data_IF_542474598209
#
_entry.id   IF_542474598209
#
_cell.length_a   1.000
_cell.length_b   1.000
_cell.length_c   1.000
_cell.angle_alpha   90.00
_cell.angle_beta   90.00
_cell.angle_gamma   90.00
#
_symmetry.space_group_name_H-M   'P 1'
#
loop_
_entity.id
_entity.type
_entity.pdbx_description
1 polymer ?
#
# COMPACT_ATOMS: atom_id res chain seq x y z
N UNK A 1 27.26 32.45 64.15
CA UNK A 1 27.02 32.08 63.06
C UNK A 1 27.67 30.47 62.80
N UNK A 2 26.65 29.77 62.48
CA UNK A 2 27.20 28.12 62.66
C UNK A 2 27.49 27.87 61.33
N UNK A 3 28.63 27.66 60.86
CA UNK A 3 29.30 26.81 59.54
C UNK A 3 28.62 25.45 59.17
N UNK A 4 28.26 25.28 58.51
CA UNK A 4 27.89 24.09 58.26
C UNK A 4 28.75 23.24 57.34
N UNK A 5 29.11 21.86 57.52
CA UNK A 5 29.97 21.49 56.68
C UNK A 5 29.47 20.09 55.60
N UNK A 6 29.36 20.11 54.57
CA UNK A 6 29.02 18.88 53.46
C UNK A 6 29.88 18.25 53.54
N UNK A 7 29.71 17.12 53.76
CA UNK A 7 30.22 15.80 53.88
C UNK A 7 30.08 14.90 52.53
N UNK A 8 31.21 15.16 51.58
CA UNK A 8 30.62 14.06 50.13
C UNK A 8 31.07 12.62 50.51
N UNK A 9 29.75 12.22 50.53
CA UNK A 9 29.80 10.72 50.39
C UNK A 9 30.09 9.95 48.90
N UNK A 10 30.95 9.62 48.37
CA UNK A 10 31.30 9.47 47.27
C UNK A 10 31.09 7.75 47.36
N UNK A 11 29.65 7.27 46.93
CA UNK A 11 29.52 6.09 46.62
C UNK A 11 29.90 5.41 45.44
N UNK A 12 31.27 4.88 45.74
CA UNK A 12 31.38 3.96 44.34
C UNK A 12 30.45 3.03 44.10
N UNK A 13 29.63 3.00 43.20
CA UNK A 13 28.52 1.88 42.55
C UNK A 13 29.70 1.14 41.62
N UNK A 14 30.24 -0.35 42.01
CA UNK A 14 30.79 -1.08 41.31
C UNK A 14 29.63 -1.50 40.21
N UNK A 15 29.68 -1.38 39.43
CA UNK A 15 28.75 -1.72 38.37
C UNK A 15 29.25 -2.70 37.66
N UNK A 16 28.83 -3.81 38.29
CA UNK A 16 29.54 -5.64 37.83
C UNK A 16 28.16 -5.47 36.59
N UNK A 17 28.87 -5.29 35.41
CA UNK A 17 28.53 -5.17 33.90
C UNK A 17 28.83 -6.82 33.78
N UNK A 18 28.01 -7.55 33.91
CA UNK A 18 27.96 -8.69 33.12
C UNK A 18 27.51 -9.21 31.44
N UNK A 19 29.19 -9.36 31.11
CA UNK A 19 28.99 -9.32 29.70
C UNK A 19 28.27 -10.44 29.71
N UNK A 20 26.69 -10.58 29.24
CA UNK A 20 26.15 -11.36 28.60
C UNK A 20 26.93 -11.61 27.12
N UNK A 21 27.53 -13.02 27.55
CA UNK A 21 28.04 -13.17 25.94
C UNK A 21 27.33 -13.19 24.91
N UNK A 22 27.45 -12.04 24.24
CA UNK A 22 26.91 -12.04 22.47
C UNK A 22 27.12 -13.34 21.80
N UNK A 23 26.37 -14.91 21.58
CA UNK A 23 26.45 -15.55 20.58
C UNK A 23 26.05 -14.86 19.65
N UNK A 24 27.24 -14.54 18.75
CA UNK A 24 27.30 -13.64 17.53
C UNK A 24 26.28 -14.95 16.85
N UNK A 25 24.87 -14.77 16.39
CA UNK A 25 24.16 -15.66 15.66
C UNK A 25 24.95 -15.74 14.44
N UNK A 26 24.81 -17.31 13.90
CA UNK A 26 25.64 -17.95 12.80
C UNK A 26 24.92 -17.83 11.83
N UNK A 27 23.79 -17.47 11.92
CA UNK A 27 22.65 -17.29 10.60
C UNK A 27 22.25 -15.49 10.67
N UNK A 28 22.10 -14.80 9.63
CA UNK A 28 21.59 -13.65 9.14
C UNK A 28 20.52 -13.94 8.31
N UNK A 29 19.34 -13.28 8.67
CA UNK A 29 18.32 -12.59 8.09
C UNK A 29 19.02 -11.64 6.51
N UNK A 30 19.28 -11.41 5.85
CA UNK A 30 19.68 -10.53 5.02
C UNK A 30 18.67 -9.39 4.35
N UNK A 31 17.16 -9.91 4.11
CA UNK A 31 16.22 -9.46 3.91
C UNK A 31 14.86 -10.22 3.94
N UNK A 32 13.79 -9.43 4.49
CA UNK A 32 13.94 -8.14 4.66
C UNK A 32 14.21 -7.84 6.28
N UNK A 33 14.03 -6.92 6.57
CA UNK A 33 14.95 -5.78 7.90
C UNK A 33 13.94 -6.38 8.61
N UNK A 34 14.28 -6.65 9.87
CA UNK A 34 13.39 -6.45 11.46
C UNK A 34 12.63 -5.39 11.36
N UNK A 35 11.36 -5.58 11.29
CA UNK A 35 10.18 -4.27 11.45
C UNK A 35 9.45 -4.16 10.04
N UNK A 36 9.97 -4.68 9.12
CA UNK A 36 9.47 -4.30 7.65
C UNK A 36 7.76 -4.71 7.80
N UNK A 37 7.52 -3.55 7.08
CA UNK A 37 5.73 -4.37 6.85
C UNK A 37 5.84 -4.16 5.45
N UNK A 38 4.72 -5.07 5.08
CA UNK A 38 4.19 -6.05 3.81
C UNK A 38 2.56 -5.99 4.03
N UNK A 39 1.78 -6.14 2.58
CA UNK A 39 1.01 -5.82 2.30
C UNK A 39 0.24 -7.24 1.87
N UNK A 40 -1.03 -7.19 3.00
CA UNK A 40 -1.54 -8.80 2.39
C UNK A 40 -1.94 -8.93 1.05
N UNK A 41 -1.00 -10.26 0.43
CA UNK A 41 -1.37 -10.97 -0.51
C UNK A 41 0.10 -10.41 -1.04
N UNK A 42 0.74 -10.05 -0.79
CA UNK A 42 2.68 -9.69 -1.05
C UNK A 42 2.81 -10.80 -1.48
N UNK A 43 3.93 -10.85 -2.61
CA UNK A 43 5.32 -11.84 -2.67
C UNK A 43 6.79 -11.52 -1.78
N UNK A 44 6.94 -11.74 -0.71
CA UNK A 44 8.19 -11.71 -0.22
C UNK A 44 8.82 -12.23 -0.49
N UNK A 45 10.32 -11.67 -0.70
CA UNK A 45 11.83 -12.84 -0.69
C UNK A 45 12.09 -12.45 0.57
N UNK A 46 12.94 -13.74 1.34
CA UNK A 46 12.95 -14.36 2.51
C UNK A 46 14.21 -14.55 2.03
N UNK A 47 15.66 -13.91 2.46
CA UNK A 47 16.94 -14.21 2.35
C UNK A 47 18.00 -14.12 3.71
N UNK A 48 18.47 -15.52 3.36
CA UNK A 48 19.27 -15.64 4.48
C UNK A 48 20.95 -16.19 4.11
N UNK A 49 21.76 -15.24 5.09
CA UNK A 49 22.79 -15.95 5.12
C UNK A 49 23.56 -16.50 6.12
N UNK A 50 24.62 -17.84 5.73
CA UNK A 50 25.16 -18.30 6.92
C UNK A 50 26.82 -18.39 6.50
N UNK A 51 27.33 -18.65 7.49
CA UNK A 51 29.00 -18.08 7.47
C UNK A 51 29.63 -18.87 7.25
N UNK A 52 30.95 -18.67 6.82
CA UNK A 52 31.82 -19.91 6.58
C UNK A 52 32.23 -20.87 7.39
N UNK A 53 31.19 -20.70 8.51
CA UNK A 53 31.23 -21.92 9.28
C UNK A 53 30.28 -23.07 9.29
N UNK A 54 29.49 -22.52 8.61
CA UNK A 54 28.33 -23.17 8.08
C UNK A 54 28.51 -24.05 6.48
N UNK A 55 29.99 -24.65 6.24
CA UNK A 55 30.56 -25.49 4.98
C UNK A 55 29.82 -26.95 5.47
N UNK A 56 29.15 -27.17 6.17
CA UNK A 56 28.40 -28.24 6.40
C UNK A 56 26.80 -28.51 6.41
N UNK A 57 26.14 -27.29 5.96
CA UNK A 57 24.71 -26.89 6.03
C UNK A 57 24.34 -27.53 4.91
N UNK A 58 23.25 -28.40 4.96
CA UNK A 58 22.39 -29.33 4.59
C UNK A 58 21.26 -28.60 4.06
N UNK A 59 20.09 -27.50 5.02
CA UNK A 59 19.19 -27.10 4.95
C UNK A 59 18.64 -26.28 5.52
N UNK A 60 17.84 -25.25 5.13
CA UNK A 60 17.46 -24.30 5.67
C UNK A 60 16.44 -24.18 5.82
N UNK A 61 15.60 -23.97 7.17
CA UNK A 61 13.89 -24.19 7.52
C UNK A 61 13.31 -22.82 7.68
N UNK A 62 12.71 -22.16 6.71
CA UNK A 62 12.05 -21.17 6.90
C UNK A 62 10.04 -21.26 7.59
N UNK A 63 9.84 -20.15 8.55
CA UNK A 63 8.91 -20.73 9.22
C UNK A 63 8.39 -19.22 9.29
N UNK A 64 6.85 -19.65 9.30
CA UNK A 64 5.92 -18.34 9.77
C UNK A 64 5.22 -18.55 11.17
N UNK A 65 4.88 -17.83 12.41
CA UNK A 65 4.58 -18.04 13.46
C UNK A 65 5.15 -19.37 14.13
N UNK A 66 6.22 -19.79 13.91
CA UNK A 66 6.85 -20.89 14.43
C UNK A 66 6.48 -22.17 13.48
N UNK A 67 5.24 -22.00 12.69
CA UNK A 67 5.36 -23.14 11.40
C UNK A 67 6.54 -23.38 10.54
N UNK A 68 6.88 -24.29 10.06
CA UNK A 68 7.29 -24.57 9.12
C UNK A 68 6.99 -24.44 7.48
N UNK A 69 7.13 -23.15 6.94
CA UNK A 69 6.16 -23.20 5.30
C UNK A 69 7.43 -23.38 4.35
N UNK A 70 8.26 -24.07 4.57
CA UNK A 70 9.30 -24.16 3.26
C UNK A 70 10.49 -24.20 3.88
N UNK A 71 11.75 -25.54 3.29
CA UNK A 71 12.89 -26.19 3.31
C UNK A 71 13.68 -25.69 2.33
N UNK A 72 14.59 -25.08 2.66
CA UNK A 72 15.65 -24.96 1.08
C UNK A 72 16.40 -25.85 1.67
N UNK A 73 17.38 -26.45 0.81
CA UNK A 73 18.36 -27.09 0.31
C UNK A 73 19.95 -26.92 -0.11
N UNK A 74 19.50 -25.98 -1.07
CA UNK A 74 20.65 -25.08 -2.00
C UNK A 74 20.94 -23.53 -1.72
N UNK A 75 22.06 -23.01 -1.54
CA UNK A 75 22.58 -22.15 -1.51
C UNK A 75 22.58 -21.49 -3.18
N UNK A 76 22.18 -19.95 -2.90
CA UNK A 76 21.87 -19.15 -1.89
C UNK A 76 20.26 -19.50 -1.54
N UNK A 77 20.25 -19.37 -0.14
CA UNK A 77 18.91 -20.13 0.69
C UNK A 77 18.11 -18.49 0.47
N UNK A 78 16.89 -19.23 -0.06
CA UNK A 78 15.58 -18.19 -0.41
C UNK A 78 14.54 -18.79 -0.30
N UNK A 79 13.46 -17.91 0.29
CA UNK A 79 12.16 -18.32 0.39
C UNK A 79 11.27 -17.33 -0.13
N UNK A 80 10.21 -17.18 -1.23
CA UNK A 80 9.23 -16.13 -1.62
C UNK A 80 7.80 -16.52 -0.31
N UNK A 81 7.53 -16.17 0.59
CA UNK A 81 6.22 -15.84 1.21
C UNK A 81 5.55 -15.27 0.59
N UNK A 82 4.60 -15.37 0.44
CA UNK A 82 2.75 -15.06 0.02
C UNK A 82 2.17 -14.67 1.25
N UNK A 83 2.01 -13.75 1.52
CA UNK A 83 1.55 -13.00 2.37
C UNK A 83 -0.24 -12.91 2.71
N UNK A 84 -0.80 -13.59 1.72
CA UNK A 84 -2.41 -13.52 1.07
C UNK A 84 -3.00 -14.78 2.62
N UNK A 85 -2.39 -15.87 2.96
CA UNK A 85 -2.52 -16.70 3.89
C UNK A 85 -2.65 -15.90 5.55
N UNK A 86 -1.92 -15.21 5.13
CA UNK A 86 -1.26 -14.53 6.98
C UNK A 86 -2.30 -13.72 7.43
N UNK A 87 -2.34 -13.67 8.53
CA UNK A 87 -3.10 -13.02 9.49
C UNK A 87 -3.03 -11.96 9.41
N UNK A 88 -3.67 -9.87 8.73
CA UNK A 88 -3.09 -9.23 9.41
C UNK A 88 -2.52 -8.85 11.07
N UNK A 89 -1.20 -7.91 11.34
CA UNK A 89 -0.62 -7.79 12.37
C UNK A 89 0.56 -8.51 12.19
N UNK A 90 1.24 -8.34 13.04
CA UNK A 90 2.75 -8.63 13.39
C UNK A 90 2.55 -10.27 13.34
N UNK A 91 3.91 -10.54 12.18
CA UNK A 91 4.49 -11.98 12.10
C UNK A 91 5.82 -12.18 12.49
N UNK A 92 6.00 -13.28 13.26
CA UNK A 92 7.45 -13.82 13.17
C UNK A 92 7.91 -14.73 12.41
N UNK A 93 8.77 -14.22 11.72
CA UNK A 93 9.44 -15.32 10.73
C UNK A 93 11.00 -15.68 11.61
N UNK A 94 10.67 -17.68 11.72
CA UNK A 94 12.07 -17.88 11.73
C UNK A 94 12.29 -18.71 10.93
N UNK A 95 13.87 -18.56 11.02
CA UNK A 95 15.04 -19.87 10.40
C UNK A 95 15.94 -20.36 11.25
N UNK A 96 15.75 -21.58 10.97
CA UNK A 96 16.42 -23.15 11.46
C UNK A 96 17.40 -23.20 10.40
N UNK A 97 18.83 -23.19 10.72
CA UNK A 97 19.57 -23.90 9.72
C UNK A 97 20.59 -24.96 10.42
N UNK A 98 20.29 -25.92 9.39
CA UNK A 98 20.46 -27.66 9.54
C UNK A 98 21.51 -28.01 8.80
N UNK A 99 22.48 -29.05 9.53
CA UNK A 99 22.92 -30.19 8.87
C UNK A 99 22.36 -31.97 9.85
N UNK A 100 22.03 -32.50 8.66
CA UNK A 100 21.26 -33.37 8.80
C UNK A 100 19.82 -32.99 10.46
N UNK A 101 20.39 -33.63 11.31
CA UNK A 101 19.21 -33.12 12.38
C UNK A 101 19.66 -32.26 13.57
N UNK A 102 21.25 -31.92 13.54
CA UNK A 102 21.83 -30.50 13.49
C UNK A 102 21.63 -29.38 13.43
N UNK A 103 20.69 -28.57 14.95
CA UNK A 103 20.64 -26.97 14.32
C UNK A 103 22.05 -26.64 14.88
N UNK A 104 22.44 -25.71 13.77
CA UNK A 104 24.10 -25.43 13.12
C UNK A 104 23.43 -23.82 13.66
N UNK A 105 22.44 -23.35 13.61
CA UNK A 105 22.19 -21.60 13.99
C UNK A 105 20.22 -21.47 13.80
N UNK A 106 20.06 -20.41 14.71
CA UNK A 106 18.51 -19.74 14.48
C UNK A 106 18.56 -18.34 14.35
N UNK A 107 17.56 -17.69 13.73
CA UNK A 107 17.59 -16.51 13.42
C UNK A 107 15.68 -16.36 13.31
N UNK A 108 15.36 -15.30 13.94
CA UNK A 108 14.21 -14.46 14.12
C UNK A 108 14.24 -13.33 13.75
N UNK A 109 12.92 -12.56 12.64
CA UNK A 109 12.80 -11.26 12.62
C UNK A 109 11.04 -11.21 13.07
N UNK A 110 10.78 -9.73 13.15
CA UNK A 110 9.15 -9.43 13.26
C UNK A 110 8.85 -8.74 12.28
N UNK A 111 8.15 -9.27 11.52
CA UNK A 111 7.25 -8.11 10.74
C UNK A 111 5.85 -7.75 10.34
N UNK A 112 5.37 -7.43 9.70
CA UNK A 112 3.78 -6.42 9.15
C UNK A 112 3.31 -7.13 8.41
N UNK A 113 1.96 -7.91 8.52
CA UNK A 113 0.91 -7.37 7.64
C UNK A 113 -0.15 -6.50 7.85
N UNK A 114 0.18 -5.54 6.89
CA UNK A 114 -1.11 -4.55 6.84
C UNK A 114 -1.87 -4.75 6.04
N UNK A 115 -3.02 -5.29 5.79
CA UNK A 115 -4.64 -4.41 4.80
C UNK A 115 -4.97 -3.05 4.79
N UNK A 116 -4.23 -1.88 5.20
CA UNK A 116 -4.62 -0.89 5.06
C UNK A 116 -3.38 0.12 4.87
N UNK A 117 -2.99 1.16 5.03
CA UNK A 117 -2.07 2.26 4.34
C UNK A 117 -2.74 3.32 4.88
N UNK A 118 -1.73 3.91 5.79
CA UNK A 118 -1.93 5.26 6.44
C UNK A 118 -1.24 6.64 5.46
N UNK A 119 -2.14 7.22 4.78
CA UNK A 119 -0.80 8.31 4.53
C UNK A 119 -0.46 9.14 5.20
N UNK A 120 0.71 9.75 5.21
CA UNK A 120 1.79 10.33 6.22
C UNK A 120 1.44 12.00 6.10
N UNK A 121 0.90 12.18 5.24
CA UNK A 121 0.63 13.75 4.33
C UNK A 121 -0.90 14.55 5.78
N UNK A 122 -1.66 13.65 5.63
CA UNK A 122 -3.17 14.13 6.09
C UNK A 122 -3.91 12.62 7.13
N UNK A 123 -2.76 11.72 7.32
CA UNK A 123 -3.26 10.95 8.39
C UNK A 123 -4.67 10.09 8.04
N UNK A 124 -5.20 10.02 6.85
CA UNK A 124 -6.09 9.26 6.30
C UNK A 124 -5.71 7.77 5.64
N UNK A 125 -6.68 7.05 6.57
CA UNK A 125 -6.02 5.29 6.18
C UNK A 125 -7.09 4.88 5.39
N UNK A 126 -6.55 4.34 4.47
CA UNK A 126 -6.84 4.16 2.89
C UNK A 126 -6.89 2.47 2.80
N UNK A 127 -8.03 1.34 2.33
CA UNK A 127 -8.16 0.14 2.56
C UNK A 127 -6.95 -0.18 1.22
N UNK A 128 -6.25 -1.43 1.11
CA UNK A 128 -5.85 -1.75 0.33
C UNK A 128 -5.94 -3.14 -0.34
N UNK A 129 -6.07 -3.56 -1.39
CA UNK A 129 -5.34 -4.85 -2.11
C UNK A 129 -4.47 -5.20 -2.83
N UNK A 130 -3.68 -6.67 -2.99
CA UNK A 130 -3.10 -6.84 -4.05
C UNK A 130 -3.44 -7.20 -4.80
N UNK A 131 -3.28 -7.15 -6.05
CA UNK A 131 -3.58 -7.86 -7.30
C UNK A 131 -2.55 -8.34 -8.62
N UNK A 132 -2.69 -9.22 -8.38
CA UNK A 132 -0.68 -9.51 -9.21
C UNK A 132 0.24 -9.12 -8.74
N UNK A 133 1.08 -8.10 -9.02
CA UNK A 133 2.61 -7.80 -8.30
C UNK A 133 2.25 -6.44 -7.91
N UNK A 134 0.94 -5.77 -8.09
CA UNK A 134 0.61 -4.52 -8.02
C UNK A 134 -0.39 -4.28 -6.54
N UNK A 135 -0.16 -3.45 -5.80
CA UNK A 135 -0.68 -2.95 -4.36
C UNK A 135 -1.44 -1.79 -5.05
N UNK A 136 -2.98 -1.49 -4.64
CA UNK A 136 -4.01 -0.64 -5.23
C UNK A 136 -4.53 -0.14 -3.84
N UNK A 137 -4.90 0.59 -4.01
CA UNK A 137 -6.00 1.42 -2.92
C UNK A 137 -7.28 0.68 -3.46
N UNK A 138 -8.00 0.02 -2.33
CA UNK A 138 -9.49 -0.41 -2.56
C UNK A 138 -10.27 0.52 -2.06
N UNK A 139 -10.21 2.42 -2.42
CA UNK A 139 -10.78 3.58 -1.81
C UNK A 139 -10.45 4.55 -2.75
N UNK A 140 -11.32 5.64 -3.35
CA UNK A 140 -10.71 6.82 -3.94
C UNK A 140 -9.90 7.60 -3.05
N UNK A 141 -8.55 7.96 -3.24
CA UNK A 141 -7.16 8.84 -2.76
C UNK A 141 -8.34 10.27 -2.27
N UNK A 142 -8.51 10.73 -1.24
CA UNK A 142 -9.28 11.61 -1.10
C UNK A 142 -8.32 13.08 -0.53
N UNK A 143 -6.53 12.70 -0.61
CA UNK A 143 -5.95 14.02 -0.72
C UNK A 143 -6.23 14.97 -1.15
N UNK A 144 -6.53 16.52 -0.03
CA UNK A 144 -7.08 17.37 -0.96
C UNK A 144 -6.33 18.75 0.13
N UNK A 145 -5.18 19.55 -0.51
CA UNK A 145 -4.41 20.63 -0.28
C UNK A 145 -4.72 21.91 -0.59
N UNK A 146 -5.87 22.01 -1.58
CA UNK A 146 -6.75 22.91 -2.60
C UNK A 146 -7.69 22.64 -2.69
N UNK A 147 -8.75 23.66 -2.94
CA UNK A 147 -9.51 23.72 -3.73
C UNK A 147 -10.06 24.34 -4.18
N UNK A 148 -10.67 24.09 -5.86
CA UNK A 148 -10.81 24.96 -7.16
C UNK A 148 -12.11 25.16 -7.39
N UNK A 149 -12.55 25.96 -8.18
CA UNK A 149 -14.05 26.00 -8.40
C UNK A 149 -14.24 25.34 -9.12
N UNK A 150 -15.70 24.40 -9.51
CA UNK A 150 -16.13 23.50 -10.71
C UNK A 150 -16.10 24.23 -12.35
N UNK A 151 -15.62 25.02 -12.35
CA UNK A 151 -15.69 26.22 -13.27
C UNK A 151 -14.31 26.52 -13.65
N UNK A 152 -13.50 25.92 -12.93
CA UNK A 152 -11.66 26.29 -13.07
C UNK A 152 -11.36 24.95 -13.37
N UNK A 153 -10.88 25.18 -14.52
CA UNK A 153 -10.00 23.57 -15.32
C UNK A 153 -8.49 24.28 -15.95
N UNK A 154 -7.27 23.41 -16.16
CA UNK A 154 -6.36 23.23 -16.41
C UNK A 154 -5.45 22.46 -16.90
N UNK A 155 -5.03 22.48 -17.93
CA UNK A 155 -3.89 21.32 -18.24
C UNK A 155 -2.49 21.54 -18.00
N UNK A 156 -2.21 22.36 -17.17
CA UNK A 156 -1.03 22.81 -16.40
C UNK A 156 -1.36 23.46 -15.11
N UNK A 157 -2.23 23.89 -14.65
CA UNK A 157 -2.29 24.06 -13.63
C UNK A 157 -2.90 23.15 -12.59
N UNK A 158 -2.88 22.93 -11.16
CA UNK A 158 -3.16 21.93 -10.49
C UNK A 158 -4.74 21.90 -10.30
N UNK A 159 -5.65 21.43 -10.22
CA UNK A 159 -6.97 21.72 -9.62
C UNK A 159 -7.46 20.30 -8.68
N UNK A 160 -8.31 21.24 -7.77
CA UNK A 160 -8.58 19.63 -6.89
C UNK A 160 -10.18 20.22 -6.82
N UNK A 161 -11.73 19.01 -6.61
CA UNK A 161 -12.31 19.13 -6.80
C UNK A 161 -13.37 18.17 -5.54
N UNK A 162 -14.30 19.24 -5.07
CA UNK A 162 -15.34 18.22 -4.33
C UNK A 162 -16.72 18.14 -4.62
N UNK A 163 -17.17 16.96 -4.99
CA UNK A 163 -18.33 16.35 -5.77
C UNK A 163 -19.44 17.87 -4.76
N UNK A 164 -20.21 18.37 -5.60
CA UNK A 164 -21.25 18.89 -5.19
C UNK A 164 -20.74 20.34 -4.42
N UNK A 165 -19.58 20.88 -4.35
CA UNK A 165 -18.89 21.79 -3.39
C UNK A 165 -18.48 23.00 -4.53
N UNK A 166 -19.00 23.79 -3.86
CA UNK A 166 -18.44 25.23 -4.81
C UNK A 166 -18.00 26.43 -3.50
N UNK A 167 -17.87 26.01 -2.83
CA UNK A 167 -16.99 27.10 -1.97
C UNK A 167 -15.02 27.31 -2.28
N UNK A 168 -14.55 27.70 -1.23
CA UNK A 168 -13.36 28.01 -1.60
C UNK A 168 -12.27 27.61 0.01
N UNK A 169 -13.14 26.80 0.70
CA UNK A 169 -12.13 26.29 1.63
C UNK A 169 -12.61 24.81 1.92
N UNK A 170 -10.72 24.22 2.07
CA UNK A 170 -10.58 22.91 2.13
C UNK A 170 -10.92 22.12 3.39
N UNK A 171 -11.43 23.17 4.30
CA UNK A 171 -11.67 22.39 5.85
C UNK A 171 -13.87 22.18 6.10
N UNK A 172 -14.32 23.31 5.05
CA UNK A 172 -15.93 22.85 4.76
C UNK A 172 -15.90 21.78 3.43
N UNK A 173 -14.96 21.63 2.63
CA UNK A 173 -15.35 20.57 1.43
C UNK A 173 -14.80 19.23 2.27
N UNK A 174 -13.97 19.09 3.38
CA UNK A 174 -13.67 17.89 3.73
C UNK A 174 -14.58 17.39 4.89
N UNK A 175 -15.54 18.24 5.39
CA UNK A 175 -16.42 18.29 6.16
C UNK A 175 -17.96 17.67 5.08
N UNK A 176 -17.99 17.75 4.06
CA UNK A 176 -19.62 17.44 2.88
C UNK A 176 -19.31 15.52 3.21
N UNK A 177 -20.69 15.75 3.22
CA UNK A 177 -20.88 14.09 2.72
C UNK A 177 -20.49 13.62 1.29
N UNK A 178 -20.17 14.37 0.68
CA UNK A 178 -19.56 13.78 -0.48
C UNK A 178 -18.01 13.35 -0.45
N UNK A 179 -17.35 14.52 0.14
CA UNK A 179 -16.11 14.40 0.09
C UNK A 179 -15.59 13.05 1.53
N UNK A 180 -16.80 12.73 2.28
CA UNK A 180 -16.95 12.05 3.24
C UNK A 180 -16.66 10.60 2.01
N UNK A 181 -17.96 10.22 1.13
CA UNK A 181 -18.12 9.24 0.88
C UNK A 181 -17.39 8.86 -0.53
N UNK A 182 -16.73 9.83 -1.16
CA UNK A 182 -16.42 9.62 -2.66
C UNK A 182 -14.61 10.30 -2.70
N UNK A 183 -14.27 10.57 -1.98
CA UNK A 183 -13.21 11.17 -2.09
C UNK A 183 -13.00 13.06 -2.37
N UNK A 184 -11.55 13.09 -3.29
CA UNK A 184 -11.72 14.22 -3.93
C UNK A 184 -11.11 13.89 -5.54
N UNK A 185 -11.49 14.65 -6.40
CA UNK A 185 -11.63 14.67 -7.79
C UNK A 185 -9.96 15.55 -8.31
N UNK A 186 -9.52 15.21 -8.71
CA UNK A 186 -8.64 16.33 -9.75
C UNK A 186 -8.39 15.97 -10.79
N UNK A 187 -8.14 16.89 -11.32
CA UNK A 187 -7.51 16.75 -13.27
C UNK A 187 -5.42 16.35 -13.18
N UNK A 188 -5.73 15.71 -14.26
CA UNK A 188 -4.47 15.16 -14.93
C UNK A 188 -2.94 15.74 -14.08
N UNK A 189 -2.45 16.71 -13.81
CA UNK A 189 -1.30 17.78 -13.24
C UNK A 189 -1.84 17.36 -11.42
N UNK A 190 -3.11 17.57 -10.84
CA UNK A 190 -3.28 17.26 -9.92
C UNK A 190 -3.25 15.97 -8.88
N UNK A 191 -3.67 15.43 -10.13
CA UNK A 191 -3.27 13.41 -10.32
C UNK A 191 -1.88 13.16 -9.64
N UNK A 192 -1.57 13.25 -10.92
CA UNK A 192 0.47 13.18 -10.91
C UNK A 192 0.81 13.93 -9.38
N UNK A 193 0.45 14.99 -8.58
CA UNK A 193 0.86 14.96 -7.85
C UNK A 193 0.10 14.60 -6.06
N UNK A 194 -0.76 14.25 -6.80
CA UNK A 194 -1.83 13.76 -5.34
C UNK A 194 -1.29 12.07 -4.80
N UNK A 195 -0.41 11.33 -5.49
CA UNK A 195 0.04 10.18 -4.93
C UNK A 195 1.13 10.48 -3.94
N UNK A 196 0.66 9.70 -2.42
CA UNK A 196 1.92 9.60 -1.35
C UNK A 196 3.04 8.88 -1.72
N UNK A 197 3.72 8.99 -1.04
CA UNK A 197 5.45 8.38 -0.71
C UNK A 197 5.24 7.15 -1.39
N UNK A 198 5.49 6.73 -2.39
CA UNK A 198 5.91 5.17 -2.50
C UNK A 198 4.60 4.60 -3.30
N UNK A 199 3.17 5.51 -3.84
CA UNK A 199 2.60 5.12 -4.70
C UNK A 199 2.69 6.10 -5.94
N UNK A 200 1.79 6.06 -6.89
CA UNK A 200 1.89 6.61 -8.62
C UNK A 200 0.40 6.03 -9.08
N UNK A 201 0.43 6.57 -9.63
CA UNK A 201 -0.83 6.77 -10.85
C UNK A 201 -0.27 5.39 -11.52
N UNK A 202 -1.69 4.06 -11.52
CA UNK A 202 -1.35 3.45 -12.52
C UNK A 202 -1.43 3.54 -14.01
N UNK A 203 -0.22 2.44 -14.74
CA UNK A 203 -0.29 2.47 -16.05
C UNK A 203 -1.42 1.62 -16.87
N UNK A 204 -1.47 1.93 -17.71
CA UNK A 204 -2.20 1.13 -18.84
C UNK A 204 -2.08 -0.36 -18.72
N UNK A 205 -1.23 -0.09 -18.80
CA UNK A 205 -0.66 -1.79 -18.28
C UNK A 205 -1.17 -2.65 -16.88
N UNK A 206 -0.80 -2.04 -16.18
CA UNK A 206 -1.58 -2.37 -15.06
C UNK A 206 -2.87 -2.10 -14.71
N UNK A 207 -3.87 -1.65 -15.44
CA UNK A 207 -4.93 -1.24 -15.36
C UNK A 207 -5.69 -2.91 -15.95
N UNK A 208 -4.47 -3.12 -17.63
CA UNK A 208 -4.79 -4.18 -17.73
C UNK A 208 -5.18 -5.72 -17.14
N UNK A 209 -3.44 -5.70 -16.03
CA UNK A 209 -3.84 -6.60 -15.26
C UNK A 209 -4.68 -6.93 -14.28
N UNK A 210 -5.08 -5.51 -13.90
CA UNK A 210 -6.24 -5.75 -13.18
C UNK A 210 -7.68 -6.31 -13.77
N UNK A 211 -7.69 -5.55 -15.32
CA UNK A 211 -8.99 -6.17 -15.79
C UNK A 211 -8.96 -7.60 -16.35
N UNK A 212 -7.36 -8.16 -16.18
CA UNK A 212 -7.31 -9.64 -16.36
C UNK A 212 -7.94 -10.67 -15.55
N UNK A 213 -7.89 -10.28 -14.08
CA UNK A 213 -8.27 -10.31 -12.58
C UNK A 213 -10.00 -11.14 -12.44
N UNK A 214 -10.51 -9.99 -13.46
CA UNK A 214 -12.32 -10.03 -13.39
C UNK A 214 -12.57 -10.84 -14.97
N UNK A 215 -11.89 -11.97 -15.42
CA UNK A 215 -12.14 -12.25 -16.80
C UNK A 215 -12.45 -11.72 -17.78
N UNK A 216 -11.58 -10.58 -18.12
CA UNK A 216 -11.41 -9.67 -19.49
C UNK A 216 -10.57 -10.41 -20.36
N UNK A 217 -10.81 -10.98 -21.51
CA UNK A 217 -10.22 -12.10 -22.71
C UNK A 217 -8.69 -10.95 -22.76
N UNK A 218 -7.45 -11.54 -22.74
CA UNK A 218 -6.64 -10.98 -23.22
C UNK A 218 -6.36 -10.64 -24.82
N UNK A 219 -7.45 -11.11 -25.23
CA UNK A 219 -7.44 -10.38 -26.83
C UNK A 219 -8.36 -8.89 -27.01
N UNK A 220 -9.21 -8.79 -25.68
CA UNK A 220 -9.83 -7.52 -25.25
C UNK A 220 -8.40 -6.31 -24.44
N UNK A 221 -7.66 -7.19 -24.13
CA UNK A 221 -7.46 -6.04 -22.72
C UNK A 221 -6.46 -4.63 -23.85
N UNK A 222 -5.76 -5.19 -24.93
CA UNK A 222 -5.20 -4.06 -25.88
C UNK A 222 -5.98 -3.20 -27.13
N UNK A 223 -7.47 -3.08 -26.49
CA UNK A 223 -8.51 -2.40 -27.24
C UNK A 223 -8.68 -1.12 -26.95
N UNK A 224 -8.64 0.26 -27.81
CA UNK A 224 -8.81 1.33 -27.18
C UNK A 224 -10.38 1.30 -27.01
N UNK A 225 -10.85 2.04 -26.13
CA UNK A 225 -12.31 2.20 -25.52
C UNK A 225 -12.23 1.18 -24.37
N UNK A 226 -14.07 1.13 -24.45
CA UNK A 226 -14.22 -0.24 -23.64
C UNK A 226 -13.86 -1.18 -23.98
N UNK A 227 -13.34 -1.94 -22.61
CA UNK A 227 -13.01 -3.54 -22.60
C UNK A 227 -14.05 -4.39 -21.73
N UNK A 228 -14.19 -5.68 -22.49
CA UNK A 228 -15.17 -6.80 -21.88
C UNK A 228 -16.03 -6.22 -22.19
N UNK A 229 -17.51 -7.15 -21.37
CA UNK A 229 -18.95 -7.01 -21.85
C UNK A 229 -19.54 -6.32 -20.36
N UNK A 230 -19.36 -7.13 -19.77
CA UNK A 230 -20.08 -7.15 -17.93
C UNK A 230 -19.26 -7.08 -16.96
N UNK A 231 -17.41 -7.30 -17.34
CA UNK A 231 -17.01 -7.65 -15.99
C UNK A 231 -16.79 -6.53 -15.13
N UNK A 232 -16.88 -5.30 -15.47
CA UNK A 232 -16.72 -4.34 -14.87
C UNK A 232 -17.62 -4.34 -13.37
N UNK A 233 -18.72 -4.91 -13.32
CA UNK A 233 -19.62 -5.19 -12.12
C UNK A 233 -18.66 -5.88 -11.36
N UNK A 234 -17.17 -6.08 -11.19
CA UNK A 234 -16.47 -7.08 -10.15
C UNK A 234 -15.84 -6.45 -9.63
N UNK A 235 -15.50 -4.72 -10.54
CA UNK A 235 -14.73 -3.54 -9.94
C UNK A 235 -15.65 -3.02 -9.20
N UNK A 236 -16.87 -2.51 -9.42
CA UNK A 236 -18.21 -1.69 -8.79
C UNK A 236 -18.01 -2.24 -7.27
N UNK A 237 -18.14 -1.26 -6.41
CA UNK A 237 -18.56 -1.61 -4.53
C UNK A 237 -19.93 -2.52 -4.57
N UNK A 238 -20.40 -3.21 -3.76
CA UNK A 238 -21.47 -3.43 -3.95
C UNK A 238 -22.77 -2.30 -3.14
N UNK A 239 -22.21 -1.48 -3.07
CA UNK A 239 -23.24 -0.20 -2.79
C UNK A 239 -23.07 1.17 -3.06
N UNK A 240 -24.00 1.95 -3.53
CA UNK A 240 -23.46 2.98 -3.62
C UNK A 240 -23.67 3.66 -5.18
N UNK A 241 -23.85 2.60 -5.83
CA UNK A 241 -23.96 2.59 -7.61
C UNK A 241 -25.91 2.64 -7.25
N UNK A 242 -26.91 3.15 -8.33
CA UNK A 242 -28.15 2.39 -8.72
C UNK A 242 -27.82 0.91 -8.94
N UNK A 243 -26.90 0.71 -9.57
CA UNK A 243 -26.57 -0.97 -10.18
C UNK A 243 -25.45 -1.14 -9.56
N UNK A 244 -25.25 -1.74 -7.91
CA UNK A 244 -24.54 -2.51 -7.68
C UNK A 244 -24.05 -3.28 -8.61
N UNK A 245 -22.36 -3.00 -7.97
CA UNK A 245 -21.29 -4.49 -8.37
C UNK A 245 -21.51 -5.61 -7.01
N UNK A 246 -20.77 -6.60 -7.86
CA UNK A 246 -20.44 -7.81 -6.86
C UNK A 246 -19.09 -7.25 -6.28
N UNK A 247 -18.40 -6.63 -6.73
CA UNK A 247 -17.32 -6.23 -5.93
C UNK A 247 -15.91 -7.94 -5.62
N UNK A 248 -16.13 -8.86 -6.70
CA UNK A 248 -15.23 -9.91 -7.04
C UNK A 248 -13.82 -9.61 -6.29
N UNK A 249 -13.42 -8.65 -6.68
CA UNK A 249 -11.82 -7.90 -7.50
C UNK A 249 -11.38 -7.42 -5.80
N UNK A 250 -12.55 -6.89 -4.92
CA UNK A 250 -11.91 -6.20 -4.01
C UNK A 250 -11.68 -4.74 -3.91
N UNK A 251 -11.86 -4.07 -5.59
CA UNK A 251 -11.01 -2.96 -5.49
C UNK A 251 -12.28 -1.77 -5.40
N UNK A 252 -13.66 -2.08 -4.80
CA UNK A 252 -14.30 -1.26 -4.41
C UNK A 252 -14.99 0.29 -4.62
N UNK A 253 -14.54 0.11 -6.34
CA UNK A 253 -14.66 1.37 -6.96
C UNK A 253 -16.38 1.83 -6.06
N UNK A 254 -15.99 3.16 -6.38
CA UNK A 254 -17.55 4.37 -6.08
C UNK A 254 -17.82 5.12 -7.05
N UNK A 255 -19.08 5.23 -7.28
CA UNK A 255 -19.35 5.87 -8.21
C UNK A 255 -19.51 7.73 -8.25
N UNK A 256 -17.95 8.03 -7.80
CA UNK A 256 -17.45 9.55 -7.58
C UNK A 256 -17.81 10.48 -8.74
N UNK A 257 -18.27 10.09 -9.81
CA UNK A 257 -18.02 11.04 -11.14
C UNK A 257 -16.82 11.52 -11.44
N UNK A 258 -16.99 12.50 -12.07
CA UNK A 258 -15.70 13.21 -12.76
C UNK A 258 -16.43 14.79 -12.82
N UNK A 259 -14.94 15.74 -12.82
CA UNK A 259 -15.55 17.16 -13.13
C UNK A 259 -14.50 17.48 -14.08
N UNK A 260 -15.63 17.79 -14.87
CA UNK A 260 -15.35 18.58 -15.97
C UNK A 260 -15.57 20.14 -16.44
N UNK A 261 -14.54 21.03 -16.26
CA UNK A 261 -14.66 22.09 -16.07
C UNK A 261 -15.28 23.10 -17.17
N UNK A 262 -16.23 24.28 -16.73
CA UNK A 262 -16.89 24.34 -18.03
C UNK A 262 -16.74 24.89 -19.15
N UNK A 263 -15.34 25.89 -18.87
CA UNK A 263 -14.78 26.31 -19.85
C UNK A 263 -13.64 25.47 -21.06
N UNK A 264 -13.73 24.34 -21.69
CA UNK A 264 -13.65 23.99 -22.82
C UNK A 264 -14.40 24.07 -24.21
N UNK A 265 -15.42 24.78 -23.87
CA UNK A 265 -16.12 24.74 -25.47
C UNK A 265 -17.31 26.11 -25.09
N UNK A 266 -17.07 26.58 -26.33
CA UNK A 266 -18.17 28.30 -26.36
C UNK A 266 -19.78 27.54 -26.22
N UNK A 267 -20.36 26.60 -25.36
CA UNK A 267 -21.20 26.04 -25.30
C UNK A 267 -22.00 26.21 -23.57
N UNK A 268 -22.69 26.86 -23.46
CA UNK A 268 -23.53 26.92 -22.19
C UNK A 268 -23.28 25.80 -20.78
N UNK A 269 -22.20 26.05 -20.12
CA UNK A 269 -22.49 24.92 -18.77
C UNK A 269 -22.28 23.61 -19.21
N UNK A 270 -21.70 22.81 -18.95
CA UNK A 270 -21.12 21.69 -18.34
C UNK A 270 -21.36 21.25 -17.34
N UNK A 271 -21.92 21.32 -16.58
CA UNK A 271 -22.02 20.83 -15.24
C UNK A 271 -21.13 19.86 -14.92
N UNK A 272 -20.45 19.69 -13.59
CA UNK A 272 -19.40 18.80 -13.30
C UNK A 272 -20.31 17.52 -13.07
N UNK A 273 -20.34 16.61 -14.09
CA UNK A 273 -21.38 15.48 -13.89
C UNK A 273 -20.74 14.18 -12.43
N UNK A 274 -21.77 15.10 -11.74
CA UNK A 274 -21.33 14.87 -10.15
C UNK A 274 -21.89 13.28 -10.43
N UNK A 275 -21.66 12.59 -9.38
CA UNK A 275 -21.65 11.06 -8.94
C UNK A 275 -23.37 10.76 -9.41
N UNK A 276 -23.61 9.78 -10.30
CA UNK A 276 -24.73 8.92 -9.82
C UNK A 276 -24.65 7.23 -10.51
N UNK A 277 -23.65 7.39 -11.51
CA UNK A 277 -23.47 6.82 -12.69
C UNK A 277 -22.23 6.21 -13.32
N UNK A 278 -20.87 6.76 -12.73
CA UNK A 278 -19.86 6.52 -13.59
C UNK A 278 -18.89 6.64 -12.39
N UNK A 279 -17.83 5.89 -12.45
CA UNK A 279 -16.28 6.38 -12.22
C UNK A 279 -15.54 6.10 -12.82
N UNK A 280 -14.22 7.26 -12.47
CA UNK A 280 -13.28 7.22 -13.77
C UNK A 280 -12.28 7.65 -12.98
N UNK A 281 -10.84 7.05 -13.39
CA UNK A 281 -9.54 6.90 -12.11
C UNK A 281 -8.72 7.70 -13.98
N UNK A 282 -7.41 8.18 -13.03
CA UNK A 282 -6.11 8.59 -14.46
C UNK A 282 -5.66 7.30 -14.78
N UNK A 283 -5.09 7.24 -16.11
CA UNK A 283 -3.75 6.08 -16.10
C UNK A 283 -2.35 7.56 -16.53
N UNK A 284 -1.29 6.79 -15.81
CA UNK A 284 -0.06 7.52 -16.20
C UNK A 284 0.25 7.49 -17.56
N UNK A 285 -0.11 6.39 -18.60
CA UNK A 285 0.38 6.29 -19.92
C UNK A 285 0.01 7.57 -20.51
N UNK A 286 0.69 7.75 -21.71
CA UNK A 286 0.83 9.49 -22.50
C UNK A 286 -0.15 9.91 -23.09
N UNK A 287 -1.52 9.25 -23.65
CA UNK A 287 -2.89 9.44 -23.68
C UNK A 287 -3.44 10.26 -23.02
N UNK A 288 -3.50 10.20 -21.87
CA UNK A 288 -3.99 10.96 -20.83
C UNK A 288 -3.77 12.28 -20.45
N UNK A 289 -2.14 12.75 -21.06
CA UNK A 289 -1.62 13.70 -20.49
C UNK A 289 -1.90 15.27 -21.54
N UNK A 290 -2.33 14.56 -22.96
CA UNK A 290 -2.70 16.01 -24.04
C UNK A 290 -4.07 16.34 -24.32
#
# INVERSE_FOLDING_TARGET
>A
MRSIYLVFISLVFLLAGCQKEDQISMVRITYPYDGAVFFKGEKVKIAVDTNEETANVQEVHFSVDGKIVYTDKKAPYEYFWTTESSDVGTRNIGIRVLNSSTVLGEANMMVKVDSTFTDPRDGRTYKIITVGDNVWFAENLAWLPDISQPTEGSNSGKHYYVNGYSGNLVQNARQTANYQKYGALYNFTAAMAACPPGWRIPTDEEWMELERTIGIPAVELGKQGARGANQGAAFKAAYGWPDNGTNLSGFSALPAGYCWPGNYSDDDDAPAVFGSNLASWWTASSKDAE
#
